data_IF_702496854530
#
_entry.id   IF_702496854530
#
_cell.length_a   1.000
_cell.length_b   1.000
_cell.length_c   1.000
_cell.angle_alpha   90.00
_cell.angle_beta   90.00
_cell.angle_gamma   90.00
#
_symmetry.space_group_name_H-M   'P 1'
#
loop_
_entity.id
_entity.type
_entity.pdbx_description
1 polymer ?
#
# COMPACT_ATOMS: atom_id res chain seq x y z
N UNK A 1 -0.92 -28.70 6.36
CA UNK A 1 -1.68 -30.04 5.54
C UNK A 1 -2.58 -28.74 4.73
N UNK A 2 -2.25 -29.43 3.60
CA UNK A 2 -2.76 -28.80 2.04
C UNK A 2 -4.38 -28.96 2.01
N UNK A 3 -5.10 -28.30 1.86
CA UNK A 3 -6.52 -28.47 1.39
C UNK A 3 -6.74 -28.96 0.23
N UNK A 4 -7.75 -30.01 0.40
CA UNK A 4 -7.83 -30.70 -0.41
C UNK A 4 -8.59 -30.10 -2.02
N UNK A 5 -8.58 -28.89 -2.36
CA UNK A 5 -9.33 -28.15 -3.39
C UNK A 5 -8.21 -27.42 -3.91
N UNK A 6 -8.02 -27.64 -5.17
CA UNK A 6 -6.50 -26.92 -5.83
C UNK A 6 -6.98 -26.09 -6.06
N UNK A 7 -7.84 -24.64 -5.45
CA UNK A 7 -8.20 -23.80 -5.55
C UNK A 7 -6.70 -22.70 -5.24
N UNK A 8 -6.08 -22.04 -6.17
CA UNK A 8 -4.41 -21.78 -6.17
C UNK A 8 -5.16 -20.82 -4.87
N UNK A 9 -4.41 -20.11 -3.78
CA UNK A 9 -5.02 -19.56 -2.88
C UNK A 9 -4.13 -18.22 -3.14
N UNK A 10 -4.30 -17.06 -3.28
CA UNK A 10 -4.57 -16.19 -4.29
C UNK A 10 -4.00 -15.13 -2.57
N UNK A 11 -2.17 -15.09 -3.00
CA UNK A 11 -1.33 -14.15 -1.97
C UNK A 11 -0.82 -12.84 -2.34
N UNK A 12 -1.07 -11.65 -1.74
CA UNK A 12 -0.07 -10.55 -2.11
C UNK A 12 1.34 -10.86 -1.60
N UNK A 13 2.29 -10.58 -2.87
CA UNK A 13 3.56 -11.15 -2.68
C UNK A 13 4.35 -9.55 -2.16
N UNK A 14 4.56 -9.46 -1.31
CA UNK A 14 5.15 -8.24 -0.10
C UNK A 14 6.70 -7.86 -0.91
N UNK A 15 7.59 -8.95 -1.67
CA UNK A 15 8.52 -9.20 -2.17
C UNK A 15 8.78 -8.51 -3.49
N UNK A 16 7.62 -8.45 -4.64
CA UNK A 16 7.33 -8.20 -5.80
C UNK A 16 7.00 -6.92 -6.02
N UNK A 17 7.30 -6.07 -7.40
CA UNK A 17 6.61 -5.01 -8.08
C UNK A 17 5.86 -5.55 -8.92
N UNK A 18 4.11 -5.49 -9.44
CA UNK A 18 4.08 -5.72 -10.40
C UNK A 18 4.50 -5.78 -11.93
N UNK A 19 3.88 -6.61 -12.41
CA UNK A 19 4.39 -6.70 -13.81
C UNK A 19 4.49 -5.76 -14.84
N UNK A 20 3.54 -4.79 -14.84
CA UNK A 20 3.32 -3.24 -15.51
C UNK A 20 4.08 -2.79 -15.15
N UNK A 21 5.48 -2.62 -14.02
CA UNK A 21 6.10 -1.78 -13.94
C UNK A 21 7.28 -1.12 -14.66
N UNK A 22 7.37 -2.22 -15.46
CA UNK A 22 8.80 -1.82 -16.57
C UNK A 22 7.67 -0.61 -17.67
N UNK A 23 6.91 -0.85 -17.42
CA UNK A 23 5.70 0.07 -18.48
C UNK A 23 6.08 1.63 -18.27
N UNK A 24 6.26 2.17 -16.91
CA UNK A 24 6.04 3.12 -16.21
C UNK A 24 7.57 3.50 -15.48
N UNK A 25 8.80 2.68 -15.68
CA UNK A 25 10.06 3.30 -14.94
C UNK A 25 10.59 4.34 -15.85
N UNK A 26 10.45 4.54 -16.98
CA UNK A 26 10.82 5.63 -17.90
C UNK A 26 9.87 7.00 -18.31
N UNK A 27 8.63 7.49 -17.26
CA UNK A 27 8.07 8.34 -17.09
C UNK A 27 8.43 9.08 -16.38
N UNK A 28 8.10 10.84 -17.05
CA UNK A 28 8.19 11.86 -16.24
C UNK A 28 7.60 12.42 -14.80
N UNK A 29 6.68 11.82 -14.52
CA UNK A 29 6.16 11.83 -13.36
C UNK A 29 5.38 10.52 -13.11
N UNK A 30 5.86 10.12 -11.97
CA UNK A 30 5.27 8.36 -11.54
C UNK A 30 4.45 8.81 -9.81
N UNK A 31 3.29 9.22 -10.13
CA UNK A 31 2.37 8.99 -8.76
C UNK A 31 1.81 7.59 -8.50
N UNK A 32 2.42 7.40 -7.46
CA UNK A 32 1.74 5.96 -6.21
C UNK A 32 0.73 6.17 -5.20
N UNK A 33 -0.45 5.73 -5.78
CA UNK A 33 -1.38 5.63 -4.55
C UNK A 33 -1.72 4.30 -4.12
N UNK A 34 -1.61 4.01 -2.91
CA UNK A 34 -0.98 2.92 -2.24
C UNK A 34 -1.67 2.58 -0.91
N UNK A 35 -2.18 3.45 -0.21
CA UNK A 35 -2.85 3.27 1.10
C UNK A 35 -4.36 2.75 1.45
N UNK A 36 -4.88 3.09 0.72
CA UNK A 36 -6.55 2.94 0.38
C UNK A 36 -7.19 0.85 0.88
N UNK A 37 -5.99 0.30 0.38
CA UNK A 37 -6.33 -1.22 0.23
C UNK A 37 -5.58 -1.83 1.62
N UNK A 38 -4.65 -1.41 1.97
CA UNK A 38 -3.88 -1.94 3.57
C UNK A 38 -4.88 -1.53 4.92
N UNK A 39 -6.33 -2.11 4.99
CA UNK A 39 -7.00 -1.98 5.91
C UNK A 39 -7.49 -3.86 5.75
N UNK A 40 -7.37 -4.34 7.61
CA UNK A 40 -7.46 -5.59 8.07
C UNK A 40 -8.73 -6.06 7.33
N UNK A 41 -9.55 -5.40 6.97
CA UNK A 41 -10.43 -6.29 6.48
C UNK A 41 -10.67 -6.44 5.00
N UNK A 42 -9.95 -5.62 4.50
CA UNK A 42 -9.23 -5.77 3.01
C UNK A 42 -7.77 -6.83 2.27
N UNK A 43 -7.76 -7.23 3.83
CA UNK A 43 -6.20 -7.65 3.64
C UNK A 43 -6.27 -9.28 4.38
N UNK A 44 -7.50 -9.62 4.30
CA UNK A 44 -7.63 -10.97 4.74
C UNK A 44 -7.25 -11.26 6.26
N UNK A 45 -7.77 -9.98 7.25
CA UNK A 45 -7.25 -9.93 8.52
C UNK A 45 -5.99 -10.05 9.13
N UNK A 46 -5.15 -10.16 7.94
CA UNK A 46 -3.96 -10.19 7.60
C UNK A 46 -3.41 -12.04 7.87
N UNK A 47 -4.23 -12.88 7.60
CA UNK A 47 -4.35 -14.67 7.79
C UNK A 47 -4.49 -14.84 6.57
N UNK A 48 -3.20 -15.69 6.29
CA UNK A 48 -3.10 -16.58 5.05
C UNK A 48 -2.89 -15.71 3.70
N UNK A 49 -2.73 -14.14 4.08
CA UNK A 49 -2.71 -13.80 2.66
C UNK A 49 -1.24 -13.23 2.21
N UNK A 50 -0.10 -13.24 3.26
CA UNK A 50 1.03 -12.44 2.82
C UNK A 50 2.20 -13.42 2.53
N UNK A 51 2.64 -13.10 1.46
CA UNK A 51 3.72 -14.53 1.24
C UNK A 51 5.04 -13.27 0.58
N UNK A 52 6.25 -13.89 0.83
CA UNK A 52 7.63 -13.66 0.40
C UNK A 52 8.43 -14.88 0.18
N UNK A 53 8.93 -14.54 -1.35
CA UNK A 53 9.51 -15.90 -1.82
C UNK A 53 8.83 -16.86 -1.98
N UNK A 54 9.23 -18.16 -0.78
CA UNK A 54 8.84 -19.26 -0.91
C UNK A 54 7.86 -19.47 0.57
N UNK A 55 8.13 -18.09 1.28
CA UNK A 55 7.55 -18.47 2.74
C UNK A 55 5.97 -17.72 3.00
N UNK A 56 5.10 -18.25 3.18
CA UNK A 56 3.88 -18.30 3.62
C UNK A 56 3.51 -17.63 5.02
N UNK A 57 2.64 -16.31 5.25
CA UNK A 57 2.74 -16.40 6.43
C UNK A 57 1.21 -16.59 6.36
N UNK A 58 1.20 -17.53 7.90
CA UNK A 58 -0.46 -17.70 8.36
C UNK A 58 -1.15 -16.31 9.11
N UNK A 59 -0.10 -15.87 9.76
CA UNK A 59 -1.05 -14.09 10.05
C UNK A 59 0.22 -13.98 9.80
N UNK A 60 0.10 -12.19 10.14
CA UNK A 60 1.28 -11.27 9.29
C UNK A 60 0.61 -9.79 9.71
N UNK A 61 0.50 -8.82 10.45
CA UNK A 61 0.35 -7.51 10.71
C UNK A 61 0.27 -6.76 9.57
N UNK A 62 -0.78 -6.09 9.61
CA UNK A 62 -0.72 -5.04 8.06
C UNK A 62 -0.08 -4.05 8.27
N UNK A 63 0.03 -3.24 9.30
CA UNK A 63 1.14 -2.35 9.61
C UNK A 63 2.53 -2.90 8.77
N UNK A 64 2.77 -4.05 9.14
CA UNK A 64 3.92 -4.59 9.18
C UNK A 64 4.28 -5.18 7.51
N UNK A 65 2.88 -5.80 7.12
CA UNK A 65 3.04 -5.89 5.98
C UNK A 65 3.36 -4.85 4.57
N UNK A 66 2.18 -3.69 5.02
CA UNK A 66 2.36 -2.72 4.31
C UNK A 66 3.79 -1.60 4.63
N UNK A 67 4.73 -2.03 5.28
CA UNK A 67 6.12 -1.51 5.48
C UNK A 67 6.87 -2.24 4.62
N UNK A 68 6.87 -3.19 4.45
CA UNK A 68 7.80 -4.42 3.69
C UNK A 68 7.35 -4.28 2.31
N UNK A 69 6.35 -3.81 2.23
CA UNK A 69 5.66 -4.05 0.57
C UNK A 69 5.83 -2.36 0.20
N UNK A 70 5.74 -1.39 1.21
CA UNK A 70 6.33 0.18 0.51
C UNK A 70 7.77 -0.41 0.39
N UNK A 71 8.39 -0.41 1.06
CA UNK A 71 10.32 -0.72 1.27
C UNK A 71 10.37 -1.26 0.08
N UNK A 72 9.64 -2.68 -0.22
CA UNK A 72 10.15 -3.17 -1.80
C UNK A 72 9.74 -2.50 -3.10
N UNK A 73 9.00 -1.90 -2.83
CA UNK A 73 8.85 -0.20 -3.93
C UNK A 73 9.42 0.78 -3.96
N UNK A 74 9.72 0.91 -3.04
CA UNK A 74 11.14 2.01 -2.89
C UNK A 74 12.25 1.57 -3.52
N UNK A 75 12.81 0.30 -2.94
CA UNK A 75 13.79 -0.29 -3.45
C UNK A 75 13.86 -0.29 -5.25
N UNK A 76 12.40 -0.63 -5.55
CA UNK A 76 12.01 -0.80 -7.13
C UNK A 76 12.31 0.17 -7.95
N UNK A 77 11.93 1.43 -7.09
CA UNK A 77 11.86 3.19 -7.32
C UNK A 77 13.63 3.30 -7.55
N UNK A 78 14.59 3.14 -6.80
CA UNK A 78 15.71 3.27 -6.69
C UNK A 78 16.74 2.73 -7.71
N UNK A 79 16.14 1.73 -7.94
CA UNK A 79 17.12 0.67 -8.87
C UNK A 79 16.65 0.77 -10.45
N UNK A 80 15.50 1.80 -10.84
CA UNK A 80 14.51 1.21 -11.91
C UNK A 80 14.45 2.69 -12.54
N UNK A 81 14.13 3.60 -11.73
CA UNK A 81 13.69 5.14 -12.18
C UNK A 81 14.52 6.29 -11.95
N UNK A 82 15.07 6.90 -13.17
CA UNK A 82 16.38 7.33 -13.15
C UNK A 82 15.71 8.89 -12.62
N UNK A 83 16.26 9.45 -11.18
CA UNK A 83 15.99 10.65 -10.48
C UNK A 83 16.13 12.00 -11.36
N UNK A 84 17.42 12.08 -12.29
CA UNK A 84 17.18 12.77 -13.09
C UNK A 84 16.43 13.50 -14.40
N UNK A 85 15.81 12.38 -14.43
CA UNK A 85 14.56 12.27 -15.37
C UNK A 85 12.91 12.64 -14.61
N UNK A 86 13.24 11.99 -13.59
CA UNK A 86 11.64 11.49 -13.13
C UNK A 86 11.39 12.30 -11.85
N UNK A 87 10.32 12.84 -11.68
CA UNK A 87 9.52 12.90 -10.60
C UNK A 87 8.50 11.95 -10.07
N UNK A 88 9.50 11.49 -8.53
CA UNK A 88 8.25 10.22 -8.08
C UNK A 88 7.45 11.55 -7.10
N UNK A 89 6.18 11.08 -6.78
CA UNK A 89 5.08 10.98 -5.89
C UNK A 89 4.98 10.43 -5.26
N UNK A 90 4.77 10.60 -3.95
CA UNK A 90 3.70 9.54 -2.86
C UNK A 90 2.32 10.42 -2.93
N UNK A 91 1.46 9.69 -2.88
CA UNK A 91 -0.41 10.19 -2.48
C UNK A 91 -0.30 9.28 -0.54
N UNK A 92 -0.46 9.52 -0.04
CA UNK A 92 -0.58 9.57 1.47
C UNK A 92 -2.28 9.28 1.30
N UNK A 93 -2.53 8.01 2.38
CA UNK A 93 -3.59 7.81 2.91
C UNK A 93 -4.53 8.57 2.68
N UNK A 94 -6.05 8.22 2.24
CA UNK A 94 -7.23 9.35 2.11
C UNK A 94 -8.18 8.38 2.96
N UNK A 95 -8.76 9.61 4.00
CA UNK A 95 -9.71 9.37 4.99
C UNK A 95 -10.74 8.80 4.02
N UNK A 96 -11.87 7.19 4.76
CA UNK A 96 -12.97 7.32 4.02
C UNK A 96 -13.94 7.78 5.34
N UNK A 97 -14.81 8.18 4.47
CA UNK A 97 -15.90 8.17 5.29
C UNK A 97 -17.05 7.69 5.20
N UNK A 98 -17.29 6.59 6.10
CA UNK A 98 -17.78 5.32 6.18
C UNK A 98 -18.84 5.58 7.28
N UNK A 99 -18.62 6.63 7.79
CA UNK A 99 -19.66 7.23 8.64
C UNK A 99 -19.65 8.62 9.00
N UNK A 100 -20.90 9.16 9.34
CA UNK A 100 -20.89 10.85 9.49
C UNK A 100 -20.53 10.67 10.89
N UNK A 101 -18.75 11.15 10.85
CA UNK A 101 -18.91 11.71 12.52
C UNK A 101 -18.56 12.87 11.90
N UNK A 102 -19.38 14.05 12.68
CA UNK A 102 -19.42 15.48 12.71
C UNK A 102 -18.46 15.99 12.17
N UNK A 103 -18.28 16.98 10.68
CA UNK A 103 -16.89 17.78 10.71
C UNK A 103 -17.06 19.11 11.33
N UNK A 104 -17.87 19.10 12.50
CA UNK A 104 -17.83 20.37 13.20
C UNK A 104 -16.50 20.06 14.43
N UNK A 105 -15.18 19.84 14.10
CA UNK A 105 -14.51 20.32 15.18
C UNK A 105 -13.00 20.39 14.84
N UNK A 106 -13.23 21.04 13.96
CA UNK A 106 -12.21 22.01 12.95
C UNK A 106 -12.87 23.45 12.41
N UNK A 107 -13.33 23.93 13.37
CA UNK A 107 -13.70 25.62 13.59
C UNK A 107 -13.58 26.18 14.53
N UNK A 108 -12.31 25.80 15.44
CA UNK A 108 -11.88 26.49 16.87
C UNK A 108 -10.30 27.23 16.63
N UNK A 109 -10.03 28.02 14.75
CA UNK A 109 -8.99 28.93 15.44
C UNK A 109 -9.33 30.02 14.67
N UNK A 110 -10.08 31.00 14.25
CA UNK A 110 -9.70 32.06 13.89
C UNK A 110 -11.13 33.51 14.03
N UNK A 111 -10.60 33.62 15.63
CA UNK A 111 -11.97 34.79 15.96
C UNK A 111 -11.01 36.10 16.24
N UNK A 112 -10.45 37.19 15.34
CA UNK A 112 -10.06 38.42 15.80
C UNK A 112 -10.92 39.10 17.36
N UNK A 113 -10.29 39.79 17.68
CA UNK A 113 -10.57 40.81 18.74
C UNK A 113 -8.68 41.21 18.98
N UNK A 114 -8.66 42.38 18.35
CA UNK A 114 -9.06 43.89 18.77
C UNK A 114 -8.46 44.16 19.35
#
# INVERSE_FOLDING_TARGET
MPDKNRTKKETLRLDLVGQSSDQYKDADVIVINIGHWWTHDKTSKGKGYYQERSHFYDELNVLEAFQRAITTWGKWVDSKVNPSKSLVLFRGYCASHFRLIDCSLLDHRTRKTD
#
